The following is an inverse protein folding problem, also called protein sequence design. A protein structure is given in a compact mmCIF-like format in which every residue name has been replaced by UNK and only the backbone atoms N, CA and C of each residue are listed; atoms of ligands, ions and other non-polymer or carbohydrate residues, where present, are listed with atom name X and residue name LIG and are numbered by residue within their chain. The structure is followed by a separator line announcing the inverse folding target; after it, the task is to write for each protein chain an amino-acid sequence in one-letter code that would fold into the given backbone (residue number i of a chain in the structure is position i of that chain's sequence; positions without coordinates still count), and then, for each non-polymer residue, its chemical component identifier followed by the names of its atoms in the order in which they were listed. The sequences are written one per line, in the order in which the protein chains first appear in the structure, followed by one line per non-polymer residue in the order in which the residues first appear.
data_IF_076612993995
#
_entry.id   IF_076612993995
#
_cell.length_a   1.000
_cell.length_b   1.000
_cell.length_c   1.000
_cell.angle_alpha   90.00
_cell.angle_beta   90.00
_cell.angle_gamma   90.00
#
_symmetry.space_group_name_H-M   'P 1'
#
loop_
_entity.id
_entity.type
_entity.pdbx_description
1 polymer ?
#
# COMPACT_ATOMS: atom_id res chain seq x y z
N UNK A 1 15.25 1.55 -52.15
CA UNK A 1 13.39 1.20 -51.31
C UNK A 1 13.93 1.69 -49.89
N UNK A 2 12.70 2.89 -49.82
CA UNK A 2 13.63 3.47 -48.23
C UNK A 2 12.74 2.71 -47.39
N UNK A 3 13.12 2.58 -46.11
CA UNK A 3 12.24 2.03 -44.83
C UNK A 3 11.14 3.40 -44.25
N UNK A 4 10.07 2.93 -43.82
CA UNK A 4 9.86 3.65 -43.58
C UNK A 4 9.74 3.69 -42.27
N UNK A 5 9.78 5.17 -42.02
CA UNK A 5 10.03 5.59 -40.33
C UNK A 5 8.93 5.70 -40.14
N UNK A 6 8.59 5.13 -38.62
CA UNK A 6 7.17 4.88 -38.05
C UNK A 6 7.71 6.18 -36.83
N UNK A 7 7.84 7.18 -36.57
CA UNK A 7 7.38 8.07 -35.77
C UNK A 7 6.07 7.89 -34.99
N UNK A 8 5.83 7.21 -34.58
CA UNK A 8 4.21 6.76 -33.12
C UNK A 8 5.00 7.70 -32.29
N UNK A 9 4.34 8.86 -32.29
CA UNK A 9 4.11 9.95 -31.07
C UNK A 9 3.76 8.91 -30.42
N UNK A 10 4.10 8.64 -28.97
CA UNK A 10 3.29 7.84 -27.79
C UNK A 10 2.47 8.96 -27.43
N UNK A 11 1.15 8.80 -27.52
CA UNK A 11 0.00 9.14 -27.34
C UNK A 11 -0.55 9.43 -25.40
N UNK A 12 -0.18 10.82 -25.08
CA UNK A 12 -0.79 11.20 -23.79
C UNK A 12 -1.46 9.74 -23.15
N UNK A 13 -1.13 8.82 -22.79
CA UNK A 13 -2.13 8.09 -22.08
C UNK A 13 -3.42 8.63 -21.71
N UNK A 14 -4.72 8.06 -22.18
CA UNK A 14 -5.89 8.92 -21.51
C UNK A 14 -5.87 9.02 -20.27
N UNK A 15 -6.40 10.32 -19.17
CA UNK A 15 -6.90 10.69 -18.10
C UNK A 15 -7.14 8.70 -17.29
N UNK A 16 -6.36 8.55 -16.49
CA UNK A 16 -7.51 7.60 -16.01
C UNK A 16 -7.92 7.98 -14.84
N UNK A 17 -9.25 8.53 -15.31
CA UNK A 17 -10.40 8.74 -13.96
C UNK A 17 -11.24 7.55 -12.88
N UNK A 18 -10.57 6.66 -12.92
CA UNK A 18 -10.95 5.77 -12.23
C UNK A 18 -10.64 5.68 -10.58
N UNK A 19 -10.91 4.32 -9.84
CA UNK A 19 -10.23 4.84 -8.14
C UNK A 19 -9.13 3.83 -8.77
N UNK A 20 -8.33 4.24 -7.46
CA UNK A 20 -7.00 3.34 -7.29
C UNK A 20 -7.12 1.64 -7.79
N UNK A 21 -6.20 1.36 -8.70
CA UNK A 21 -6.44 -0.21 -9.15
C UNK A 21 -5.41 -1.30 -8.33
N UNK A 22 -6.06 -2.27 -7.66
CA UNK A 22 -5.04 -3.40 -7.00
C UNK A 22 -4.18 -4.01 -7.70
N UNK A 23 -2.94 -3.50 -7.01
CA UNK A 23 -1.75 -4.28 -7.48
C UNK A 23 -1.12 -5.38 -6.31
N UNK A 24 -0.96 -6.61 -6.87
CA UNK A 24 -0.62 -7.36 -5.99
C UNK A 24 0.57 -7.54 -6.47
N UNK A 25 1.59 -7.47 -5.62
CA UNK A 25 2.99 -7.09 -5.93
C UNK A 25 3.81 -8.96 -5.76
N UNK A 26 2.95 -9.98 -6.79
CA UNK A 26 3.31 -11.29 -6.33
C UNK A 26 4.95 -11.66 -6.50
N UNK A 27 5.46 -11.52 -7.72
CA UNK A 27 6.90 -11.83 -7.90
C UNK A 27 8.22 -11.40 -6.95
N UNK A 28 8.10 -9.83 -6.73
CA UNK A 28 8.71 -9.28 -5.47
C UNK A 28 8.53 -9.48 -4.28
N UNK A 29 7.14 -9.84 -3.88
CA UNK A 29 6.81 -10.11 -2.39
C UNK A 29 7.02 -11.77 -2.08
N UNK A 30 7.21 -12.69 -3.02
CA UNK A 30 7.80 -13.92 -2.54
C UNK A 30 9.30 -14.11 -2.43
N UNK A 31 9.76 -12.98 -3.45
CA UNK A 31 11.38 -13.03 -3.19
C UNK A 31 11.93 -11.91 -1.70
N UNK A 32 11.13 -11.42 -1.52
CA UNK A 32 11.47 -10.58 -0.52
C UNK A 32 10.76 -11.10 0.89
N UNK A 33 10.05 -11.98 0.35
CA UNK A 33 9.08 -12.19 1.86
C UNK A 33 8.22 -11.84 2.57
N UNK A 34 7.45 -11.06 1.44
CA UNK A 34 6.00 -9.72 1.87
C UNK A 34 4.57 -10.46 1.73
N UNK A 35 4.76 -11.05 3.26
CA UNK A 35 3.14 -12.16 3.54
C UNK A 35 2.54 -11.14 4.38
N UNK A 36 1.25 -11.11 4.42
CA UNK A 36 0.76 -10.72 5.00
C UNK A 36 0.36 -11.75 6.25
N UNK A 37 -0.62 -11.67 6.81
CA UNK A 37 -0.74 -12.74 8.19
C UNK A 37 -1.24 -14.17 7.86
N UNK A 38 -2.10 -14.38 6.94
CA UNK A 38 -2.82 -15.78 6.32
C UNK A 38 -1.74 -15.96 5.19
N UNK A 39 -0.63 -15.53 5.06
CA UNK A 39 0.31 -15.90 4.18
C UNK A 39 0.26 -15.65 2.35
N UNK A 40 -0.47 -14.89 2.12
CA UNK A 40 -1.09 -14.12 1.34
C UNK A 40 0.23 -13.10 0.36
N UNK A 41 0.46 -12.93 -0.34
CA UNK A 41 1.70 -11.86 -0.91
C UNK A 41 0.67 -10.66 -1.05
N UNK A 42 1.13 -10.01 -0.54
CA UNK A 42 1.14 -8.32 -0.04
C UNK A 42 0.51 -7.50 -1.27
N UNK A 43 0.06 -6.57 -1.35
CA UNK A 43 -0.47 -5.91 -2.43
C UNK A 43 -0.61 -4.27 -2.30
N UNK A 44 -0.83 -3.48 -2.92
CA UNK A 44 -1.09 -2.12 -2.94
C UNK A 44 -2.72 -1.70 -3.62
N UNK A 45 -3.02 -0.27 -3.63
CA UNK A 45 -4.01 0.00 -4.72
C UNK A 45 -2.78 1.30 -5.39
N UNK A 46 -3.22 1.41 -6.22
CA UNK A 46 -2.61 2.36 -7.23
C UNK A 46 -3.11 3.08 -7.85
N UNK A 47 -3.35 4.72 -8.13
CA UNK A 47 -3.53 5.47 -9.40
C UNK A 47 -2.70 6.28 -10.00
N UNK A 48 -1.91 6.21 -10.94
CA UNK A 48 -1.63 7.51 -11.49
C UNK A 48 -2.29 9.09 -11.46
N UNK A 49 -1.37 9.72 -11.24
CA UNK A 49 -1.87 11.53 -11.38
C UNK A 49 -1.65 11.73 -12.43
N UNK A 50 -2.46 12.78 -12.89
CA UNK A 50 -3.00 13.64 -14.41
C UNK A 50 -2.13 15.00 -14.07
N UNK A 51 -1.89 15.39 -15.32
CA UNK A 51 -1.32 16.94 -15.88
C UNK A 51 -0.31 17.01 -15.22
N UNK A 52 -0.03 18.34 -14.48
CA UNK A 52 1.14 18.89 -13.88
C UNK A 52 1.45 18.34 -12.53
N UNK A 53 0.58 17.60 -12.03
CA UNK A 53 0.80 17.36 -10.56
C UNK A 53 0.60 15.59 -10.66
N UNK A 54 1.14 14.88 -11.84
CA UNK A 54 1.37 13.67 -11.86
C UNK A 54 2.18 13.11 -10.63
N UNK A 55 3.66 14.05 -11.13
CA UNK A 55 4.55 13.70 -10.31
C UNK A 55 5.08 13.70 -8.72
N UNK A 56 3.55 14.33 -7.66
CA UNK A 56 2.69 14.67 -6.80
C UNK A 56 2.76 13.18 -6.57
N UNK A 57 2.65 13.07 -5.05
CA UNK A 57 2.41 11.74 -4.56
C UNK A 57 1.45 11.63 -3.22
N UNK A 58 0.44 11.14 -2.84
CA UNK A 58 0.07 10.56 -1.82
C UNK A 58 0.51 9.20 -1.31
N UNK A 59 0.61 8.87 -0.33
CA UNK A 59 1.45 7.53 -0.08
C UNK A 59 0.29 7.34 1.43
N UNK A 60 -0.60 6.90 1.21
CA UNK A 60 -1.97 6.70 2.17
C UNK A 60 -1.53 4.71 3.09
N UNK A 61 -1.35 5.18 4.29
CA UNK A 61 -1.19 3.84 5.43
C UNK A 61 -2.34 3.33 5.41
N UNK A 62 -3.16 2.39 5.22
CA UNK A 62 -4.51 1.56 5.82
C UNK A 62 -4.27 1.43 7.20
N UNK A 63 -5.37 2.31 8.01
CA UNK A 63 -5.40 1.82 9.67
C UNK A 63 -6.46 0.67 9.86
N UNK A 64 -6.97 0.28 11.08
CA UNK A 64 -7.80 -0.86 11.55
C UNK A 64 -7.01 -1.57 12.29
N UNK A 65 -6.68 -0.98 13.21
CA UNK A 65 -6.02 -1.54 15.35
C UNK A 65 -5.43 -2.55 15.00
N UNK A 66 -5.07 -3.47 15.65
CA UNK A 66 -3.99 -4.22 15.60
C UNK A 66 -4.74 -5.21 16.78
N UNK A 67 -3.38 -6.72 16.34
CA UNK A 67 -3.58 -8.21 16.80
C UNK A 67 -2.47 -8.17 17.89
N UNK A 68 -2.78 -8.83 19.42
CA UNK A 68 -1.72 -8.63 20.33
C UNK A 68 -1.88 -10.05 21.07
N UNK A 69 -2.29 -10.45 20.39
CA UNK A 69 -2.44 -12.27 21.42
C UNK A 69 -3.05 -13.34 19.72
N UNK A 70 -2.09 -14.45 20.35
CA UNK A 70 -2.49 -15.91 19.13
C UNK A 70 -3.96 -15.69 18.73
N UNK A 71 -5.31 -15.39 19.87
CA UNK A 71 -6.77 -15.66 19.26
C UNK A 71 -6.60 -14.26 18.03
N UNK A 72 -6.33 -13.31 18.64
CA UNK A 72 -6.65 -11.85 17.91
C UNK A 72 -5.97 -11.80 16.65
N UNK A 73 -4.60 -12.35 16.53
CA UNK A 73 -4.30 -11.99 15.23
C UNK A 73 -4.43 -13.94 14.73
N UNK A 74 -5.18 -14.86 14.80
CA UNK A 74 -5.83 -15.65 14.25
C UNK A 74 -6.77 -15.16 13.46
N UNK A 75 -7.86 -14.43 14.57
CA UNK A 75 -9.06 -14.04 13.73
C UNK A 75 -8.66 -13.07 13.08
N UNK A 76 -8.12 -12.13 12.99
CA UNK A 76 -7.65 -11.44 11.75
C UNK A 76 -7.04 -11.75 10.83
N UNK A 77 -6.47 -12.85 10.76
CA UNK A 77 -6.04 -13.99 9.68
C UNK A 77 -7.24 -14.02 8.99
N UNK A 78 -7.82 -14.14 9.37
CA UNK A 78 -9.33 -14.69 8.86
C UNK A 78 -10.57 -13.69 7.83
N UNK A 79 -11.14 -13.95 6.85
CA UNK A 79 -11.52 -13.42 6.39
C UNK A 79 -13.03 -12.48 7.09
N UNK A 80 -13.64 -13.07 7.95
CA UNK A 80 -14.14 -12.49 9.15
C UNK A 80 -13.80 -11.19 9.68
N UNK A 81 -12.73 -10.90 9.66
CA UNK A 81 -12.11 -9.63 10.28
C UNK A 81 -11.20 -8.87 9.04
N UNK A 82 -11.08 -9.51 7.70
CA UNK A 82 -10.08 -9.22 6.73
C UNK A 82 -9.35 -8.50 6.46
N UNK A 83 -8.44 -7.97 7.11
CA UNK A 83 -7.78 -6.80 7.51
C UNK A 83 -6.08 -7.86 7.40
N UNK A 84 -5.90 -9.30 7.91
CA UNK A 84 -4.50 -9.82 7.82
C UNK A 84 -4.70 -10.71 6.36
N UNK A 85 -5.17 -10.61 5.53
CA UNK A 85 -5.25 -11.21 4.06
C UNK A 85 -5.66 -9.98 2.87
N UNK A 86 -5.09 -10.64 1.76
CA UNK A 86 -5.28 -9.95 0.82
C UNK A 86 -6.62 -10.41 -0.48
N UNK A 87 -7.00 -11.81 0.22
CA UNK A 87 -8.28 -12.88 -0.27
C UNK A 87 -9.07 -11.90 -0.18
N UNK A 88 -10.50 -11.73 -1.54
CA UNK A 88 -11.21 -10.93 -1.29
C UNK A 88 -11.38 -9.77 -1.25
N UNK A 89 -10.12 -8.61 -1.35
CA UNK A 89 -9.93 -7.88 -1.68
C UNK A 89 -10.74 -7.26 -2.82
N UNK A 90 -10.99 -6.19 -3.18
CA UNK A 90 -11.70 -5.58 -4.41
C UNK A 90 -10.69 -5.18 -5.33
N UNK A 91 -10.86 -5.87 -6.60
CA UNK A 91 -9.95 -5.03 -7.24
C UNK A 91 -9.62 -3.83 -8.09
N UNK A 92 -10.96 -2.86 -6.91
CA UNK A 92 -10.90 -1.60 -7.45
C UNK A 92 -10.57 -0.79 -5.52
N UNK A 93 -10.00 -0.45 -5.26
CA UNK A 93 -10.27 0.55 -4.04
C UNK A 93 -11.75 1.23 -3.83
N UNK A 94 -12.75 0.42 -2.88
CA UNK A 94 -14.22 0.62 -3.35
C UNK A 94 -14.29 2.11 -2.75
N UNK A 95 -15.69 2.27 -3.26
CA UNK A 95 -16.62 3.92 -2.35
C UNK A 95 -16.18 4.07 -1.33
N UNK A 96 -15.78 3.12 -0.58
CA UNK A 96 -15.76 3.74 1.25
C UNK A 96 -14.90 4.33 1.33
N UNK A 97 -13.57 4.75 0.38
CA UNK A 97 -12.61 6.09 0.89
C UNK A 97 -12.83 7.07 -0.07
N UNK A 98 -13.50 7.18 -0.76
CA UNK A 98 -14.20 8.67 -1.45
C UNK A 98 -14.04 9.80 -0.70
N UNK A 99 -13.33 9.64 0.33
CA UNK A 99 -14.05 11.28 0.88
C UNK A 99 -12.48 11.37 1.68
N UNK A 100 -11.42 10.40 1.64
CA UNK A 100 -10.15 10.84 2.00
C UNK A 100 -9.01 11.49 1.17
N UNK A 101 -8.03 11.78 1.24
CA UNK A 101 -6.64 11.59 0.69
C UNK A 101 -6.40 11.13 -0.54
N UNK A 102 -7.03 9.54 -1.03
CA UNK A 102 -6.80 9.17 -2.11
C UNK A 102 -8.25 8.83 -2.85
N UNK A 103 -9.34 10.20 -3.10
CA UNK A 103 -10.16 10.50 -3.72
C UNK A 103 -9.55 11.11 -5.53
N UNK A 104 -10.14 10.24 -5.83
CA UNK A 104 -9.66 11.09 -7.32
C UNK A 104 -10.81 12.21 -7.69
N UNK A 105 -11.78 12.48 -6.71
CA UNK A 105 -12.98 13.43 -7.14
C UNK A 105 -12.45 15.50 -6.55
N UNK A 106 -12.41 15.93 -7.34
CA UNK A 106 -12.09 17.02 -7.27
C UNK A 106 -12.84 18.06 -5.80
N UNK A 107 -14.22 17.58 -6.46
CA UNK A 107 -14.92 18.00 -5.13
C UNK A 107 -14.83 17.45 -3.63
N UNK A 108 -14.24 16.46 -3.40
CA UNK A 108 -14.04 15.64 -2.18
C UNK A 108 -12.55 15.93 -1.68
N UNK A 109 -11.76 15.97 -2.53
CA UNK A 109 -10.29 15.72 -2.37
C UNK A 109 -9.76 17.14 -3.54
N UNK A 110 -10.10 18.79 -3.08
CA UNK A 110 -9.46 19.74 -3.92
C UNK A 110 -8.37 19.85 -3.98
N UNK A 111 -7.63 19.71 -2.85
CA UNK A 111 -5.90 19.55 -2.97
C UNK A 111 -5.10 18.85 -3.53
N UNK A 112 -5.55 17.29 -3.43
CA UNK A 112 -5.00 16.47 -3.91
C UNK A 112 -5.37 15.28 -5.01
N UNK A 113 -6.71 15.45 -5.23
CA UNK A 113 -7.83 14.56 -6.61
C UNK A 113 -6.38 14.29 -7.48
N UNK A 114 -5.58 15.30 -8.02
CA UNK A 114 -4.81 14.97 -9.66
C UNK A 114 -3.07 14.51 -9.15
N UNK A 115 -3.14 14.10 -7.99
CA UNK A 115 -1.75 13.32 -7.64
C UNK A 115 -2.31 12.26 -8.13
N UNK A 116 -0.49 11.27 -7.78
CA UNK A 116 0.02 9.81 -7.79
C UNK A 116 -0.73 9.77 -6.48
N UNK A 117 -1.85 8.71 -6.51
CA UNK A 117 -2.21 7.76 -5.20
C UNK A 117 -1.72 6.28 -5.12
N UNK A 118 -1.31 6.25 -4.08
CA UNK A 118 -1.00 4.85 -3.21
C UNK A 118 -1.31 4.91 -1.97
N UNK A 119 -2.61 3.44 -1.63
CA UNK A 119 -2.90 3.31 -0.83
C UNK A 119 -2.09 1.62 -0.46
N UNK A 120 -1.65 1.88 0.70
CA UNK A 120 -0.72 0.49 1.03
C UNK A 120 -1.97 0.00 1.58
N UNK A 121 -2.05 -1.47 2.05
CA UNK A 121 -3.06 -2.55 2.38
C UNK A 121 -2.18 -2.49 3.42
N UNK A 122 -3.23 -2.81 4.73
CA UNK A 122 -2.82 -2.85 6.12
C UNK A 122 -2.76 -4.29 6.42
N UNK A 123 -1.94 -4.92 6.03
CA UNK A 123 -2.63 -7.22 6.29
C UNK A 123 -1.53 -7.38 7.23
N UNK A 124 -0.65 -6.92 8.42
CA UNK A 124 0.72 -7.35 8.86
C UNK A 124 0.03 -7.37 10.38
N UNK A 125 -1.05 -6.58 10.62
CA UNK A 125 -1.59 -6.53 12.13
C UNK A 125 -0.66 -5.45 13.40
N UNK A 126 0.28 -4.99 12.71
CA UNK A 126 0.87 -4.53 13.69
C UNK A 126 1.86 -3.05 13.20
N UNK A 127 1.30 -2.34 12.76
CA UNK A 127 1.49 -0.95 12.00
C UNK A 127 2.81 -1.12 10.97
N UNK A 128 3.08 -2.24 10.17
CA UNK A 128 3.86 -2.50 9.32
C UNK A 128 5.45 -2.25 10.33
N UNK A 129 4.81 -3.17 11.50
CA UNK A 129 6.63 -2.69 12.45
C UNK A 129 7.17 -4.22 12.31
N UNK A 130 6.45 -5.13 12.17
CA UNK A 130 6.78 -6.70 12.86
C UNK A 130 7.36 -6.99 11.46
N UNK A 131 8.39 -8.18 11.76
CA UNK A 131 9.78 -8.85 10.74
C UNK A 131 10.33 -10.11 11.23
N UNK A 132 9.19 -10.66 11.39
CA UNK A 132 9.54 -12.38 11.83
C UNK A 132 9.85 -13.12 10.79
N UNK A 133 11.14 -13.57 11.00
CA UNK A 133 12.07 -14.76 9.88
C UNK A 133 10.92 -15.94 9.35
N UNK A 134 10.73 -16.68 10.69
CA UNK A 134 9.58 -17.52 9.97
C UNK A 134 8.44 -17.39 10.65
N UNK A 135 7.59 -18.01 9.67
CA UNK A 135 6.36 -18.22 10.18
C UNK A 135 5.99 -18.59 12.04
N UNK A 136 5.38 -18.14 12.45
CA UNK A 136 4.58 -18.83 13.87
C UNK A 136 3.58 -19.84 13.85
N UNK A 137 3.46 -20.61 14.29
CA UNK A 137 2.43 -22.16 13.94
C UNK A 137 1.90 -22.30 15.46
N UNK A 138 0.60 -21.50 15.82
CA UNK A 138 -0.50 -21.67 16.84
C UNK A 138 -1.64 -22.49 16.29
N UNK A 139 -2.37 -23.32 17.46
CA UNK A 139 -3.70 -23.67 17.02
C UNK A 139 -4.59 -22.78 17.40
N UNK A 140 -5.86 -22.64 16.16
CA UNK A 140 -7.21 -22.26 16.00
C UNK A 140 -8.14 -22.44 16.78
N UNK A 141 -8.12 -21.84 18.69
CA UNK A 141 -9.37 -22.69 19.31
C UNK A 141 -10.30 -22.62 18.58
N UNK A 142 -10.63 -21.55 18.09
CA UNK A 142 -12.35 -21.57 17.12
C UNK A 142 -12.41 -22.35 15.81
N UNK A 143 -10.97 -22.90 15.66
CA UNK A 143 -11.23 -24.46 14.25
C UNK A 143 -10.57 -25.32 14.91
N UNK A 144 -11.20 -25.70 15.78
CA UNK A 144 -11.32 -27.50 16.37
C UNK A 144 -9.78 -27.29 16.80
N UNK A 145 -9.14 -26.41 16.92
CA UNK A 145 -7.38 -26.50 17.61
C UNK A 145 -6.77 -26.92 16.32
N UNK A 146 -6.82 -26.43 15.03
CA UNK A 146 -6.69 -26.85 13.98
C UNK A 146 -4.95 -25.70 14.00
N UNK A 147 -3.80 -26.34 13.54
CA UNK A 147 -2.98 -25.62 13.33
C UNK A 147 -2.92 -24.50 12.33
N UNK A 148 -2.37 -23.68 12.83
CA UNK A 148 -2.46 -22.07 11.54
C UNK A 148 -1.12 -21.31 11.69
N UNK A 149 -0.55 -21.50 10.41
CA UNK A 149 0.86 -20.25 10.48
C UNK A 149 0.20 -18.84 10.48
N UNK A 150 1.12 -17.97 11.03
CA UNK A 150 0.96 -16.65 11.12
C UNK A 150 2.21 -16.08 10.91
N UNK A 151 1.98 -15.14 9.93
CA UNK A 151 2.82 -14.25 8.87
C UNK A 151 3.10 -13.09 9.54
N UNK A 152 4.26 -12.64 10.12
CA UNK A 152 4.54 -11.43 10.75
C UNK A 152 5.43 -10.77 10.21
N UNK A 153 5.09 -9.79 9.29
CA UNK A 153 6.08 -9.52 8.11
C UNK A 153 5.71 -7.94 7.92
N UNK A 154 5.40 -7.22 8.90
CA UNK A 154 4.91 -6.11 8.15
C UNK A 154 5.58 -5.13 7.96
N UNK A 155 7.13 -5.11 8.02
CA UNK A 155 8.43 -4.16 7.87
C UNK A 155 8.91 -4.62 6.46
N UNK A 156 8.56 -5.84 5.97
CA UNK A 156 8.98 -6.23 4.72
C UNK A 156 7.61 -6.27 3.45
N UNK A 157 6.17 -5.95 4.58
CA UNK A 157 5.40 -5.49 3.16
C UNK A 157 5.61 -4.01 2.66
N UNK A 158 5.78 -3.53 3.71
CA UNK A 158 6.38 -1.87 3.47
C UNK A 158 7.72 -1.69 2.70
N UNK A 159 8.97 -2.62 3.00
CA UNK A 159 9.98 -2.58 2.24
C UNK A 159 9.71 -2.65 0.64
N UNK A 160 9.07 -3.44 0.72
CA UNK A 160 8.96 -4.26 -0.86
C UNK A 160 8.02 -3.60 -1.73
N UNK A 161 6.35 -2.73 -0.60
CA UNK A 161 5.55 -2.17 -1.81
C UNK A 161 6.44 -1.00 -2.14
N UNK A 162 7.48 0.03 -0.81
CA UNK A 162 8.08 0.82 -1.94
C UNK A 162 9.17 0.80 -3.04
N UNK A 163 9.99 -0.43 -2.69
CA UNK A 163 10.89 -1.14 -3.68
C UNK A 163 9.99 -0.88 -4.64
N UNK A 164 8.89 -1.50 -5.16
CA UNK A 164 8.27 -1.64 -6.56
C UNK A 164 7.46 -0.54 -6.58
N UNK A 165 7.08 0.73 -5.76
CA UNK A 165 6.88 2.38 -6.26
C UNK A 165 8.47 2.61 -7.06
N UNK A 166 9.57 2.50 -6.17
CA UNK A 166 10.65 3.31 -6.79
C UNK A 166 11.16 2.26 -8.02
N UNK A 167 11.27 1.52 -8.40
CA UNK A 167 11.77 0.27 -9.44
C UNK A 167 10.48 0.50 -10.50
N UNK A 168 9.42 0.68 -10.34
CA UNK A 168 8.71 0.48 -11.39
C UNK A 168 7.18 1.24 -11.53
N UNK A 169 7.19 2.40 -10.82
CA UNK A 169 5.87 3.51 -11.00
C UNK A 169 6.82 5.04 -10.87
N UNK A 170 7.85 5.32 -10.60
CA UNK A 170 8.94 6.01 -10.84
C UNK A 170 8.55 6.98 -9.22
N UNK A 171 8.31 6.54 -8.21
CA UNK A 171 8.51 7.30 -6.90
C UNK A 171 9.38 8.01 -6.51
N UNK A 172 11.03 7.53 -6.99
CA UNK A 172 12.11 8.24 -7.37
C UNK A 172 12.21 10.05 -7.80
N UNK A 173 10.84 9.53 -8.61
CA UNK A 173 11.36 11.15 -9.36
C UNK A 173 10.26 11.99 -9.03
N UNK A 174 9.99 11.83 -7.44
CA UNK A 174 8.34 12.69 -7.27
C UNK A 174 9.27 13.91 -6.79
N UNK A 175 8.19 15.04 -7.08
CA UNK A 175 8.42 16.88 -6.28
C UNK A 175 8.31 16.95 -4.94
N UNK A 176 6.99 16.23 -4.96
CA UNK A 176 5.94 16.43 -3.41
C UNK A 176 5.33 15.19 -3.25
N UNK A 177 5.60 14.71 -1.80
CA UNK A 177 5.38 13.63 -0.98
C UNK A 177 4.27 14.04 -0.13
N UNK A 178 3.18 13.67 0.00
CA UNK A 178 2.42 13.41 1.11
C UNK A 178 2.60 12.22 1.94
N UNK A 179 3.03 12.04 2.65
CA UNK A 179 2.72 10.41 3.45
C UNK A 179 1.64 10.46 4.84
N UNK A 180 0.23 10.30 4.81
CA UNK A 180 -0.43 10.24 5.29
C UNK A 180 -1.30 8.95 5.49
N UNK A 181 -2.07 8.38 6.82
CA UNK A 181 -2.15 7.20 7.41
C UNK A 181 -3.00 7.54 8.41
N UNK A 182 -4.48 6.53 8.68
CA UNK A 182 -5.25 6.91 9.36
C UNK A 182 -5.47 5.87 10.67
N UNK A 183 -5.56 6.10 11.94
CA UNK A 183 -5.60 5.25 13.01
C UNK A 183 -3.73 4.17 12.91
N UNK A 184 -4.32 2.93 13.07
CA UNK A 184 -2.94 1.88 12.79
C UNK A 184 -2.07 2.52 11.94
N UNK A 185 -2.33 2.90 10.31
CA UNK A 185 -2.00 3.21 9.67
C UNK A 185 -0.89 5.09 9.79
N UNK A 186 -1.67 5.86 10.83
CA UNK A 186 -0.91 7.26 11.59
C UNK A 186 -0.13 6.57 12.00
N UNK A 187 -0.27 5.60 12.93
CA UNK A 187 0.99 5.00 13.70
C UNK A 187 2.28 4.83 13.00
N UNK A 188 1.81 4.20 11.45
CA UNK A 188 2.92 3.73 10.70
C UNK A 188 3.86 4.88 10.49
N UNK A 189 2.87 6.23 10.10
CA UNK A 189 3.38 7.39 9.77
C UNK A 189 4.30 7.83 10.79
N UNK A 190 4.25 7.43 11.95
CA UNK A 190 5.01 7.80 12.81
C UNK A 190 5.88 7.55 12.91
N UNK A 191 5.71 5.83 12.91
CA UNK A 191 7.12 5.30 13.22
C UNK A 191 7.79 5.59 11.78
N UNK A 192 7.50 5.24 10.67
CA UNK A 192 8.45 4.97 9.48
C UNK A 192 8.90 6.12 8.58
N UNK A 193 8.38 7.07 9.29
CA UNK A 193 8.39 8.93 8.27
C UNK A 193 9.58 8.94 7.56
N UNK A 194 10.93 8.62 8.82
CA UNK A 194 11.90 9.53 8.83
C UNK A 194 12.12 8.18 7.76
N UNK A 195 12.82 7.21 7.64
CA UNK A 195 12.69 6.20 6.96
C UNK A 195 12.69 6.13 5.64
N UNK A 196 11.17 6.23 5.22
CA UNK A 196 10.83 6.44 4.39
C UNK A 196 11.14 8.04 3.49
N UNK A 197 11.13 9.46 4.22
CA UNK A 197 11.59 10.66 3.59
C UNK A 197 13.62 10.22 3.28
N UNK A 198 14.13 9.18 3.92
CA UNK A 198 15.58 9.02 3.73
C UNK A 198 16.06 8.30 2.63
N UNK A 199 14.96 7.95 1.70
CA UNK A 199 14.39 7.60 0.26
C UNK A 199 14.32 8.45 -1.11
N UNK A 200 14.32 9.16 -0.18
CA UNK A 200 13.88 10.54 -1.18
C UNK A 200 14.84 11.73 -1.24
N UNK A 201 15.31 12.57 -2.78
CA UNK A 201 16.11 13.34 -2.30
C UNK A 201 16.01 14.48 -1.87
N UNK A 202 16.98 14.99 -1.23
CA UNK A 202 17.13 16.66 -0.30
C UNK A 202 16.04 17.38 -0.83
N UNK A 203 15.74 17.75 -2.48
CA UNK A 203 14.81 18.41 -2.94
C UNK A 203 13.58 18.39 -2.92
N UNK A 204 13.35 16.72 -2.95
CA UNK A 204 11.80 16.43 -2.68
C UNK A 204 11.25 16.64 -1.36
N UNK A 205 9.75 17.97 -1.82
CA UNK A 205 9.25 17.70 -0.51
C UNK A 205 8.62 17.25 -0.12
N UNK A 206 8.53 16.58 1.14
CA UNK A 206 8.25 15.47 2.16
C UNK A 206 7.17 15.82 3.39
N UNK A 207 5.93 15.55 2.88
CA UNK A 207 5.47 16.05 4.46
C UNK A 207 4.05 14.63 5.18
N UNK A 208 4.41 14.60 6.34
CA UNK A 208 4.04 13.59 7.03
C UNK A 208 2.53 13.96 7.61
N UNK A 209 1.43 13.03 7.79
CA UNK A 209 0.33 13.48 8.44
C UNK A 209 0.01 11.95 8.81
N UNK A 210 -0.40 12.45 10.47
CA UNK A 210 -0.84 11.66 11.26
C UNK A 210 -1.99 11.83 11.71
N UNK A 211 -2.95 10.88 11.20
CA UNK A 211 -4.88 11.04 11.41
C UNK A 211 -5.51 9.78 12.16
N UNK A 212 -5.91 10.15 13.55
CA UNK A 212 -6.80 9.56 14.24
C UNK A 212 -7.78 8.49 13.51
#
# INVERSE_FOLDING_TARGET
GGLPSNTGSAGKPPPYDGPPALLVVPQTAQADGAFCLDSTPAGYYFRPGVGKNASKWVLFLEGGGWCYSNITCIERRTRWFSMGSMKGRSKRLDKTYKHGFCSPDPVTNPDFHDWTHVFFIYCDGSSFTSNQEKPIYRPAPLWNNTMVSLYFRGHRVLQTTLKDLFLHRRLGEATEVLLAGHSAGAMAVLIHADAIRARFAASTRFVAVVDA
#
